data_IF_801120041003
#
_entry.id   IF_801120041003
#
_cell.length_a   1.000
_cell.length_b   1.000
_cell.length_c   1.000
_cell.angle_alpha   90.00
_cell.angle_beta   90.00
_cell.angle_gamma   90.00
#
_symmetry.space_group_name_H-M   'P 1'
#
loop_
_entity.id
_entity.type
_entity.pdbx_description
1 polymer ?
#
# COMPACT_ATOMS: atom_id res chain seq x y z
N UNK A 1 10.71 5.25 4.48
CA UNK A 1 11.39 4.59 3.41
C UNK A 1 10.82 3.83 2.45
N UNK A 2 10.74 3.61 1.65
CA UNK A 2 10.33 2.77 0.42
C UNK A 2 11.95 2.37 -0.15
N UNK A 3 11.94 1.19 0.44
CA UNK A 3 13.62 0.55 -0.06
C UNK A 3 13.30 0.64 -1.71
N UNK A 4 14.17 1.16 -2.72
CA UNK A 4 13.81 0.94 -3.70
C UNK A 4 14.84 -0.86 -4.29
N UNK A 5 13.05 -1.18 -4.98
CA UNK A 5 13.82 -2.62 -4.99
C UNK A 5 14.48 -2.62 -6.52
N UNK A 6 15.70 -2.79 -7.02
CA UNK A 6 16.06 -3.07 -8.07
C UNK A 6 15.81 -4.37 -8.31
N UNK A 7 14.44 -4.51 -9.32
CA UNK A 7 14.02 -5.94 -9.99
C UNK A 7 15.12 -6.57 -10.86
N UNK A 8 15.53 -7.80 -11.11
CA UNK A 8 16.12 -8.38 -12.12
C UNK A 8 15.17 -9.20 -12.83
N UNK A 9 15.30 -8.22 -14.09
CA UNK A 9 14.32 -8.63 -15.28
C UNK A 9 14.98 -10.07 -15.90
N UNK A 10 13.97 -10.78 -16.15
CA UNK A 10 14.04 -12.51 -17.10
C UNK A 10 13.21 -12.05 -17.80
N UNK A 11 13.89 -12.45 -19.37
CA UNK A 11 13.52 -12.63 -20.46
C UNK A 11 12.72 -13.85 -20.74
N UNK A 12 11.47 -13.67 -20.98
CA UNK A 12 10.48 -14.59 -21.37
C UNK A 12 10.69 -14.91 -22.66
N UNK A 13 10.60 -14.78 -23.81
CA UNK A 13 10.45 -14.52 -25.28
C UNK A 13 10.75 -15.99 -25.71
N UNK A 14 11.88 -16.82 -24.83
CA UNK A 14 12.16 -18.61 -25.10
C UNK A 14 11.46 -19.22 -24.52
N UNK A 15 10.89 -19.07 -23.73
CA UNK A 15 9.80 -19.64 -22.43
C UNK A 15 8.67 -19.76 -22.45
N UNK A 16 8.09 -20.20 -23.56
CA UNK A 16 6.55 -20.62 -23.95
C UNK A 16 5.30 -20.60 -22.74
N UNK A 17 5.73 -21.49 -21.53
CA UNK A 17 5.13 -21.38 -20.48
C UNK A 17 4.98 -20.39 -19.96
N UNK A 18 5.58 -19.62 -19.67
CA UNK A 18 5.50 -18.62 -18.50
C UNK A 18 5.01 -17.16 -20.07
N UNK A 19 4.78 -17.24 -20.84
CA UNK A 19 4.70 -16.46 -22.16
C UNK A 19 2.46 -16.75 -21.85
N UNK A 20 2.45 -17.71 -21.53
CA UNK A 20 1.12 -18.24 -21.67
C UNK A 20 0.50 -17.61 -20.59
N UNK A 21 1.27 -18.05 -19.17
CA UNK A 21 0.95 -17.70 -17.71
C UNK A 21 0.65 -15.73 -17.85
N UNK A 22 1.84 -15.19 -18.12
CA UNK A 22 1.52 -14.09 -18.24
C UNK A 22 0.51 -13.65 -19.24
N UNK A 23 0.34 -14.11 -20.35
CA UNK A 23 -0.80 -13.43 -21.14
C UNK A 23 -2.43 -13.91 -20.18
N UNK A 24 -2.36 -14.72 -19.37
CA UNK A 24 -3.43 -14.99 -18.77
C UNK A 24 -3.74 -14.39 -17.77
N UNK A 25 -2.75 -13.87 -16.91
CA UNK A 25 -2.11 -12.61 -15.86
C UNK A 25 -2.60 -11.17 -16.42
N UNK A 26 -2.47 -10.97 -17.91
CA UNK A 26 -2.87 -9.81 -18.06
C UNK A 26 -4.28 -9.86 -18.69
N UNK A 27 -5.08 -10.81 -19.04
CA UNK A 27 -6.24 -10.68 -19.55
C UNK A 27 -7.18 -10.87 -18.03
N UNK A 28 -7.09 -11.17 -17.25
CA UNK A 28 -7.72 -11.87 -15.78
C UNK A 28 -7.36 -10.26 -14.97
N UNK A 29 -6.18 -9.41 -14.99
CA UNK A 29 -5.68 -8.34 -13.92
C UNK A 29 -5.73 -8.70 -12.47
N UNK A 30 -5.66 -10.34 -12.71
CA UNK A 30 -5.77 -11.04 -10.75
C UNK A 30 -4.35 -10.96 -10.61
N UNK A 31 -3.88 -10.84 -9.65
CA UNK A 31 -2.32 -11.55 -9.15
C UNK A 31 -2.20 -12.57 -8.98
N UNK A 32 -1.50 -13.82 -9.41
CA UNK A 32 -1.70 -15.04 -9.08
C UNK A 32 -0.37 -15.18 -8.12
N UNK A 33 -0.38 -16.26 -7.31
CA UNK A 33 0.56 -17.26 -5.97
C UNK A 33 1.04 -18.11 -7.16
N UNK A 34 2.60 -18.37 -7.00
CA UNK A 34 3.04 -19.34 -7.65
C UNK A 34 3.69 -20.33 -6.31
N UNK A 35 2.63 -21.81 -6.35
CA UNK A 35 3.14 -22.14 -5.06
C UNK A 35 3.85 -23.61 -5.63
N UNK A 36 4.81 -23.99 -4.53
CA UNK A 36 5.21 -25.83 -5.09
C UNK A 36 5.22 -25.82 -4.30
N UNK A 37 3.99 -27.59 -3.99
CA UNK A 37 3.52 -28.58 -2.96
C UNK A 37 2.89 -27.55 -1.80
N UNK A 38 3.49 -27.20 -0.88
CA UNK A 38 2.29 -26.26 0.31
C UNK A 38 3.45 -25.17 0.42
N UNK A 39 4.67 -24.60 -0.31
CA UNK A 39 5.08 -23.36 0.00
C UNK A 39 4.81 -21.79 -1.35
N UNK A 40 4.90 -21.26 -0.65
CA UNK A 40 4.35 -19.72 -1.62
C UNK A 40 6.23 -19.25 -2.09
N UNK A 41 6.39 -19.51 -3.40
CA UNK A 41 7.36 -19.21 -3.95
C UNK A 41 7.63 -17.77 -4.75
N UNK A 42 6.64 -17.42 -5.52
CA UNK A 42 6.58 -15.74 -5.89
C UNK A 42 4.92 -15.12 -6.66
N UNK A 43 5.38 -14.23 -6.01
CA UNK A 43 3.79 -13.59 -6.72
C UNK A 43 3.68 -12.86 -8.39
N UNK A 44 3.30 -13.57 -9.31
CA UNK A 44 2.86 -12.69 -10.33
C UNK A 44 1.85 -11.59 -10.12
N UNK A 45 1.85 -10.35 -10.25
CA UNK A 45 1.28 -8.94 -10.70
C UNK A 45 0.83 -8.29 -11.53
N UNK A 46 -0.13 -8.53 -12.53
CA UNK A 46 -0.17 -7.59 -13.91
C UNK A 46 0.48 -6.55 -13.34
N UNK A 47 1.52 -5.79 -14.63
CA UNK A 47 1.83 -4.28 -14.56
C UNK A 47 0.97 -3.91 -15.25
N UNK A 48 0.02 -3.04 -15.15
CA UNK A 48 -0.71 -2.16 -15.63
C UNK A 48 -0.31 -1.29 -16.61
N UNK A 49 -0.71 -1.67 -18.10
CA UNK A 49 0.07 -1.11 -19.00
C UNK A 49 -0.57 0.38 -19.02
N UNK A 50 0.52 1.59 -19.01
CA UNK A 50 0.80 3.18 -18.52
C UNK A 50 -0.41 3.29 -19.30
N UNK A 51 -1.32 3.47 -20.07
CA UNK A 51 -2.79 4.14 -20.25
C UNK A 51 -3.59 4.41 -19.16
N UNK A 52 -3.83 3.48 -18.28
CA UNK A 52 -4.11 3.87 -16.74
C UNK A 52 -3.61 4.65 -15.51
N UNK A 53 -3.04 5.30 -15.54
CA UNK A 53 -2.80 6.05 -14.64
C UNK A 53 -4.48 5.93 -14.36
N UNK A 54 -4.63 5.37 -13.13
CA UNK A 54 -6.38 5.69 -12.71
C UNK A 54 -6.34 6.84 -12.59
N UNK A 55 -7.28 7.52 -13.14
CA UNK A 55 -7.45 8.80 -12.95
C UNK A 55 -7.87 9.26 -11.66
N UNK A 56 -6.79 10.20 -11.04
CA UNK A 56 -6.57 10.64 -9.61
C UNK A 56 -7.97 11.36 -9.37
N UNK A 57 -8.93 10.63 -8.49
CA UNK A 57 -10.24 11.19 -8.60
C UNK A 57 -10.45 12.60 -8.34
N UNK A 58 -11.55 12.97 -9.29
CA UNK A 58 -11.31 14.59 -9.65
C UNK A 58 -11.78 15.27 -7.92
N UNK A 59 -12.39 14.31 -7.06
CA UNK A 59 -12.28 14.37 -5.56
C UNK A 59 -11.29 14.84 -4.74
N UNK A 60 -9.88 14.83 -5.22
CA UNK A 60 -8.52 14.70 -4.26
C UNK A 60 -8.36 16.60 -4.04
N UNK A 61 -8.97 17.16 -4.34
CA UNK A 61 -8.65 18.83 -3.88
C UNK A 61 -9.62 18.91 -2.85
N UNK A 62 -10.93 18.16 -3.24
CA UNK A 62 -12.06 18.76 -1.89
C UNK A 62 -11.56 17.76 -0.70
N UNK A 63 -11.08 17.27 -0.79
CA UNK A 63 -10.76 16.03 0.25
C UNK A 63 -9.17 16.64 0.67
N UNK A 64 -7.73 17.38 -0.01
CA UNK A 64 -7.28 17.82 -0.06
C UNK A 64 -7.32 18.99 0.95
N UNK A 65 -8.31 19.66 0.53
CA UNK A 65 -8.84 21.16 1.40
C UNK A 65 -9.28 21.10 2.85
N UNK A 66 -10.16 19.52 2.44
CA UNK A 66 -11.05 19.59 3.68
C UNK A 66 -10.33 18.89 5.43
N UNK A 67 -8.81 18.22 4.34
CA UNK A 67 -7.55 17.54 5.58
C UNK A 67 -7.02 18.40 6.08
N UNK A 68 -6.98 19.73 4.85
CA UNK A 68 -5.97 20.65 4.79
C UNK A 68 -6.34 21.73 6.17
N UNK A 69 -7.81 21.90 5.73
CA UNK A 69 -8.69 22.36 6.66
C UNK A 69 -8.96 22.46 7.89
N UNK A 70 -8.39 20.97 8.28
CA UNK A 70 -8.73 20.39 9.88
C UNK A 70 -7.04 20.16 10.59
N UNK A 71 -6.11 21.15 9.61
CA UNK A 71 -4.74 21.58 10.04
C UNK A 71 -4.59 22.51 11.45
N UNK A 72 -4.41 21.95 12.38
CA UNK A 72 -4.09 22.86 13.65
C UNK A 72 -6.02 23.05 14.43
N UNK A 73 -6.41 22.63 13.55
CA UNK A 73 -7.98 22.81 14.27
C UNK A 73 -7.94 22.12 16.26
N UNK A 74 -7.21 21.43 16.73
CA UNK A 74 -7.02 20.97 17.63
C UNK A 74 -5.82 21.59 18.75
N UNK A 75 -4.82 22.84 18.04
CA UNK A 75 -4.48 23.62 18.79
C UNK A 75 -4.40 24.02 20.07
N UNK A 76 -5.77 23.95 20.71
CA UNK A 76 -6.19 24.79 21.28
C UNK A 76 -7.38 23.90 22.02
N UNK A 77 -7.20 22.58 21.87
CA UNK A 77 -7.93 21.55 22.73
C UNK A 77 -7.32 20.89 23.30
N UNK A 78 -5.90 20.38 22.56
CA UNK A 78 -4.69 19.83 22.81
C UNK A 78 -4.04 20.18 23.14
N UNK A 79 -3.59 20.14 24.99
CA UNK A 79 -1.97 20.26 24.98
C UNK A 79 -0.79 19.31 24.55
N UNK A 80 -0.06 19.72 23.41
CA UNK A 80 0.88 19.02 23.20
C UNK A 80 2.03 18.03 23.70
N UNK A 81 2.26 18.87 24.22
CA UNK A 81 2.94 18.31 25.58
C UNK A 81 2.76 17.29 26.41
N UNK A 82 1.67 17.48 26.92
CA UNK A 82 0.35 15.97 27.57
C UNK A 82 0.40 15.26 27.03
N UNK A 83 0.25 15.01 25.80
CA UNK A 83 0.08 14.45 24.41
C UNK A 83 1.13 13.61 24.41
N UNK A 84 1.94 14.17 23.76
CA UNK A 84 3.34 13.37 23.79
C UNK A 84 3.76 12.61 24.54
N UNK A 85 3.73 12.99 26.28
CA UNK A 85 3.96 12.38 27.33
C UNK A 85 3.40 11.01 27.64
N UNK A 86 1.69 11.22 27.16
CA UNK A 86 1.11 10.02 27.55
C UNK A 86 1.49 8.79 26.19
N UNK A 87 1.86 9.55 25.15
CA UNK A 87 2.25 8.61 23.91
C UNK A 87 3.21 8.00 24.16
N UNK A 88 4.10 8.86 24.85
CA UNK A 88 5.76 7.71 25.05
C UNK A 88 5.74 6.98 26.17
N UNK A 89 5.07 7.16 27.11
CA UNK A 89 4.69 5.96 28.09
C UNK A 89 3.82 5.39 27.83
N UNK A 90 3.14 5.26 27.37
CA UNK A 90 1.87 4.24 26.47
C UNK A 90 2.73 2.87 25.55
N UNK A 91 4.01 3.01 24.67
CA UNK A 91 4.71 2.97 23.62
C UNK A 91 5.33 1.81 24.72
N UNK A 92 4.73 1.06 24.73
CA UNK A 92 4.66 -0.83 25.19
C UNK A 92 4.03 -0.79 26.82
N UNK A 93 3.12 -0.03 26.96
CA UNK A 93 2.06 -0.63 27.97
C UNK A 93 0.86 -1.23 27.29
N UNK A 94 0.50 -2.67 28.34
CA UNK A 94 -0.39 -3.54 28.09
C UNK A 94 -2.25 -2.95 28.21
N UNK A 95 -2.19 -1.45 28.21
CA UNK A 95 -3.08 -1.10 28.74
C UNK A 95 -4.30 -1.26 28.43
N UNK A 96 -5.47 -1.73 28.61
CA UNK A 96 -6.81 -2.07 28.21
C UNK A 96 -7.54 -1.24 27.03
N UNK A 97 -8.01 -1.05 26.01
CA UNK A 97 -8.90 -0.24 25.16
C UNK A 97 -9.94 0.61 25.80
N UNK A 98 -9.43 1.98 26.18
CA UNK A 98 -10.69 2.54 26.82
C UNK A 98 -11.86 2.63 25.95
N UNK A 99 -13.22 2.35 26.60
CA UNK A 99 -14.53 2.52 26.12
C UNK A 99 -15.09 3.85 26.22
N UNK A 100 -15.12 4.41 24.95
CA UNK A 100 -15.75 5.69 24.98
C UNK A 100 -17.42 5.98 24.89
#
# INVERSE_FOLDING_TARGET
MARERHLKSIDIENVPELLRIVEELRKSEEPRVLRRASEDLAILTPVPSGSERKPKPAKRKAAYRAFRSAFGAWKDIVDADTLKDNLASSRGSDRPPVRL
#
